data_IF_939445768668
#
_entry.id   IF_939445768668
#
_cell.length_a   1.000
_cell.length_b   1.000
_cell.length_c   1.000
_cell.angle_alpha   90.00
_cell.angle_beta   90.00
_cell.angle_gamma   90.00
#
_symmetry.space_group_name_H-M   'P 1'
#
loop_
_entity.id
_entity.type
_entity.pdbx_description
1 polymer ?
#
# COMPACT_ATOMS: atom_id res chain seq x y z
N UNK A 1 -81.07 -13.37 -8.11
CA UNK A 1 -80.99 -12.17 -9.00
C UNK A 1 -79.56 -10.92 -8.63
N UNK A 2 -78.78 -10.79 -8.68
CA UNK A 2 -77.77 -9.72 -8.81
C UNK A 2 -76.94 -9.44 -7.65
N UNK A 3 -75.45 -9.82 -7.32
CA UNK A 3 -74.48 -9.29 -6.49
C UNK A 3 -74.23 -7.95 -5.46
N UNK A 4 -73.97 -7.88 -4.52
CA UNK A 4 -73.87 -7.00 -4.02
C UNK A 4 -71.90 -6.93 -3.61
N UNK A 5 -71.28 -5.56 -3.90
CA UNK A 5 -69.79 -6.12 -3.72
C UNK A 5 -69.41 -5.00 -2.43
N UNK A 6 -68.82 -5.61 -1.85
CA UNK A 6 -68.07 -4.67 -0.85
C UNK A 6 -66.86 -4.41 -1.48
N UNK A 7 -66.46 -3.27 -1.06
CA UNK A 7 -65.26 -2.46 -1.62
C UNK A 7 -64.17 -2.65 -0.80
N UNK A 8 -62.79 -3.00 -1.08
CA UNK A 8 -61.58 -3.21 0.25
C UNK A 8 -61.01 -1.31 0.29
N UNK A 9 -60.62 -0.78 1.02
CA UNK A 9 -59.81 0.51 1.12
C UNK A 9 -58.64 0.45 0.59
N UNK A 10 -58.25 0.81 -0.37
CA UNK A 10 -56.50 0.94 -0.29
C UNK A 10 -55.60 2.01 0.63
N UNK A 11 -54.92 1.63 1.49
CA UNK A 11 -53.14 1.93 1.08
C UNK A 11 -52.41 3.51 1.06
N UNK A 12 -52.19 3.50 2.14
CA UNK A 12 -51.48 5.24 2.12
C UNK A 12 -49.90 5.03 2.89
N UNK A 13 -49.10 5.22 1.98
CA UNK A 13 -47.92 4.50 2.38
C UNK A 13 -47.12 6.04 3.13
N UNK A 14 -46.25 5.49 3.74
CA UNK A 14 -45.29 6.27 4.65
C UNK A 14 -43.55 5.60 4.69
N UNK A 15 -42.99 5.17 3.42
CA UNK A 15 -42.01 4.24 3.97
C UNK A 15 -40.66 5.13 3.60
N UNK A 16 -40.49 5.42 4.72
CA UNK A 16 -38.54 6.47 4.86
C UNK A 16 -37.66 5.69 4.40
N UNK A 17 -37.18 5.38 3.03
CA UNK A 17 -36.62 4.88 2.58
C UNK A 17 -35.05 5.39 2.98
N UNK A 18 -34.33 4.86 4.32
CA UNK A 18 -32.90 4.68 4.17
C UNK A 18 -32.04 4.45 3.20
N UNK A 19 -31.39 5.46 2.38
CA UNK A 19 -30.35 5.80 1.12
C UNK A 19 -29.24 5.09 2.22
N UNK A 20 -28.61 3.69 2.00
CA UNK A 20 -27.17 3.12 2.46
C UNK A 20 -26.17 4.06 2.06
N UNK A 21 -25.56 4.90 2.83
CA UNK A 21 -24.33 5.93 2.79
C UNK A 21 -23.20 4.72 2.36
N UNK A 22 -22.74 4.97 1.17
CA UNK A 22 -21.79 3.80 1.17
C UNK A 22 -20.61 4.93 1.09
N UNK A 23 -19.50 4.24 1.71
CA UNK A 23 -18.27 5.22 1.61
C UNK A 23 -17.30 4.13 1.29
N UNK A 24 -16.89 4.62 0.27
CA UNK A 24 -15.69 3.88 -0.34
C UNK A 24 -14.07 3.81 0.48
N UNK A 25 -14.14 2.48 0.64
CA UNK A 25 -12.36 2.27 1.27
C UNK A 25 -11.79 2.47 0.55
N UNK A 26 -10.58 3.52 -0.10
CA UNK A 26 -9.17 3.68 -0.80
C UNK A 26 -8.19 3.13 0.12
N UNK A 27 -8.13 1.79 -0.32
CA UNK A 27 -6.77 0.95 -0.18
C UNK A 27 -5.99 1.16 -0.53
N UNK A 28 -5.03 2.32 -0.34
CA UNK A 28 -3.78 2.63 -1.12
C UNK A 28 -2.75 1.19 -0.26
N UNK A 29 -2.99 0.47 -1.65
CA UNK A 29 -1.84 -1.00 -1.30
C UNK A 29 -0.38 -0.55 -1.13
N UNK A 30 0.18 0.11 -0.22
CA UNK A 30 2.07 -0.28 -0.35
C UNK A 30 2.77 -1.53 -0.81
N UNK A 31 1.95 -2.30 -1.24
CA UNK A 31 2.53 -3.13 -2.57
C UNK A 31 2.63 -2.88 -4.20
N UNK A 32 1.12 -2.14 -4.15
CA UNK A 32 1.02 -1.57 -5.51
C UNK A 32 2.27 -0.17 -5.45
N UNK A 33 2.16 0.55 -4.42
CA UNK A 33 3.71 1.41 -4.34
C UNK A 33 4.77 1.17 -4.77
N UNK A 34 5.34 -0.52 -4.32
CA UNK A 34 6.88 -0.77 -4.30
C UNK A 34 6.21 -1.23 -6.06
N UNK A 35 5.72 -1.50 -6.50
CA UNK A 35 5.10 -2.73 -7.81
C UNK A 35 5.54 -1.30 -9.06
N UNK A 36 4.82 0.23 -8.98
CA UNK A 36 4.77 1.01 -9.72
C UNK A 36 6.33 1.93 -9.70
N UNK A 37 6.81 1.86 -8.36
CA UNK A 37 8.59 1.88 -8.14
C UNK A 37 9.76 1.15 -9.05
N UNK A 38 9.04 -0.37 -9.14
CA UNK A 38 9.99 -1.35 -9.82
C UNK A 38 9.65 -1.11 -11.31
N UNK A 39 8.58 -0.66 -11.63
CA UNK A 39 7.82 -0.87 -13.08
C UNK A 39 9.03 0.85 -13.57
N UNK A 40 9.24 1.90 -12.54
CA UNK A 40 9.91 2.94 -13.05
C UNK A 40 11.22 2.89 -12.99
N UNK A 41 12.04 2.22 -12.64
CA UNK A 41 13.20 1.63 -12.63
C UNK A 41 13.52 0.44 -13.45
N UNK A 42 14.48 0.81 -14.00
CA UNK A 42 14.91 -0.06 -15.33
C UNK A 42 15.98 -1.08 -14.66
N UNK A 43 17.02 -1.29 -13.68
CA UNK A 43 17.74 -2.01 -12.90
C UNK A 43 17.08 -2.89 -11.77
N UNK A 44 17.72 -3.58 -11.39
CA UNK A 44 17.48 -4.20 -10.54
C UNK A 44 17.41 -3.69 -9.03
N UNK A 45 16.72 -4.44 -7.88
CA UNK A 45 16.11 -3.54 -6.77
C UNK A 45 16.40 -4.58 -5.47
N UNK A 46 17.20 -4.33 -4.78
CA UNK A 46 17.15 -5.03 -3.08
C UNK A 46 15.91 -5.38 -2.91
N UNK A 47 15.52 -6.29 -2.52
CA UNK A 47 13.69 -6.80 -2.27
C UNK A 47 14.25 -7.04 -0.91
N UNK A 48 12.91 -6.85 -0.22
CA UNK A 48 12.50 -6.95 1.31
C UNK A 48 12.96 -8.63 1.86
N UNK A 49 13.43 -8.34 2.93
CA UNK A 49 14.38 -10.22 3.61
C UNK A 49 15.86 -10.00 2.49
N UNK A 50 16.32 -9.50 1.94
CA UNK A 50 17.73 -9.62 1.98
C UNK A 50 18.43 -9.18 2.95
N UNK A 51 19.67 -9.95 3.39
CA UNK A 51 20.88 -9.54 3.88
C UNK A 51 22.16 -8.54 3.24
N UNK A 52 22.06 -7.65 4.41
CA UNK A 52 23.15 -6.29 4.26
C UNK A 52 24.50 -7.13 2.70
N UNK A 53 25.25 -7.83 3.20
CA UNK A 53 26.20 -8.85 2.84
C UNK A 53 25.72 -9.32 1.29
N UNK A 54 24.30 -9.69 1.41
CA UNK A 54 24.26 -10.13 -0.31
C UNK A 54 23.88 -8.71 -1.05
N UNK A 55 23.30 -7.78 -0.47
CA UNK A 55 22.98 -6.49 -0.95
C UNK A 55 24.10 -5.75 -1.25
N UNK A 56 24.91 -6.09 -0.25
CA UNK A 56 26.62 -5.28 -0.85
C UNK A 56 27.01 -6.07 -1.97
N UNK A 57 27.21 -7.67 -2.11
CA UNK A 57 27.61 -8.36 -3.13
C UNK A 57 27.04 -8.09 -4.66
N UNK A 58 25.67 -8.05 -4.45
CA UNK A 58 25.10 -8.07 -5.75
C UNK A 58 24.59 -6.81 -6.31
N UNK A 59 25.10 -5.74 -5.61
CA UNK A 59 25.12 -4.12 -5.89
C UNK A 59 25.79 -3.38 -5.31
N UNK A 60 26.79 -3.77 -5.30
CA UNK A 60 28.12 -3.72 -4.77
C UNK A 60 27.63 -2.59 -3.18
N UNK A 61 29.04 -1.19 -3.47
CA UNK A 61 29.11 -0.65 -2.12
C UNK A 61 28.34 0.43 -2.22
N UNK A 62 27.30 0.83 -1.32
CA UNK A 62 26.96 2.48 -1.30
C UNK A 62 27.51 3.05 -1.64
N UNK A 63 27.07 4.65 -1.77
CA UNK A 63 27.75 5.56 -1.75
C UNK A 63 27.82 6.64 -0.66
N UNK A 64 27.03 5.82 0.32
CA UNK A 64 27.02 6.27 1.80
C UNK A 64 26.14 5.60 2.88
N UNK A 65 26.91 5.67 4.26
CA UNK A 65 25.80 4.53 4.54
C UNK A 65 25.37 5.80 5.74
N UNK A 66 23.90 5.65 6.60
CA UNK A 66 23.46 6.58 7.53
C UNK A 66 23.00 5.49 8.67
N UNK A 67 23.17 5.94 9.76
CA UNK A 67 22.97 5.82 11.60
C UNK A 67 23.81 4.74 11.49
N UNK A 68 23.09 3.58 12.54
CA UNK A 68 21.80 3.14 12.63
C UNK A 68 21.17 4.31 13.65
N UNK A 69 19.67 4.36 13.46
CA UNK A 69 19.37 5.78 14.74
C UNK A 69 17.56 4.79 14.92
N UNK A 70 17.22 5.10 16.36
CA UNK A 70 15.41 4.57 16.67
C UNK A 70 15.67 3.99 17.54
N UNK A 71 14.53 3.11 17.21
CA UNK A 71 14.01 1.74 18.21
C UNK A 71 13.01 1.26 17.27
N UNK A 72 12.77 0.45 16.67
CA UNK A 72 14.06 -0.51 16.54
C UNK A 72 15.14 0.16 15.23
N UNK A 73 16.69 -0.17 15.77
CA UNK A 73 17.53 0.77 14.94
C UNK A 73 17.75 0.44 13.06
N UNK A 74 17.44 1.44 12.74
CA UNK A 74 17.18 1.76 11.36
C UNK A 74 18.87 1.84 10.58
N UNK A 75 19.02 0.94 9.81
CA UNK A 75 20.30 1.63 9.14
C UNK A 75 20.04 1.90 7.14
N UNK A 76 20.33 2.94 6.97
CA UNK A 76 20.15 3.22 5.66
C UNK A 76 21.60 3.15 4.90
N UNK A 77 21.20 2.75 3.14
CA UNK A 77 22.21 2.97 2.78
C UNK A 77 22.04 3.66 1.41
N UNK A 78 22.22 4.52 0.76
CA UNK A 78 22.35 5.11 -0.13
C UNK A 78 23.30 4.68 -1.50
N UNK A 79 22.14 4.40 -2.68
CA UNK A 79 22.73 4.60 -4.11
C UNK A 79 22.69 5.65 -4.72
N UNK A 80 22.92 5.62 -6.11
CA UNK A 80 22.75 6.95 -7.23
C UNK A 80 21.42 7.45 -7.13
N UNK A 81 20.29 6.24 -7.18
CA UNK A 81 19.06 6.10 -7.47
C UNK A 81 18.08 5.89 -6.58
N UNK A 82 18.77 5.58 -5.83
CA UNK A 82 17.45 4.45 -4.22
C UNK A 82 18.38 4.83 -3.27
N UNK A 83 17.64 4.37 -2.05
CA UNK A 83 18.16 4.16 -0.81
C UNK A 83 17.26 3.10 -0.44
N UNK A 84 18.11 2.23 -0.04
CA UNK A 84 17.62 0.96 0.89
C UNK A 84 18.06 1.00 2.49
N UNK A 85 16.47 0.67 3.49
CA UNK A 85 16.84 0.79 4.58
C UNK A 85 16.74 -0.82 5.10
N UNK A 86 17.63 -0.70 6.32
CA UNK A 86 17.79 -1.89 6.75
C UNK A 86 17.28 -2.22 8.35
N UNK A 87 16.86 -2.76 8.68
CA UNK A 87 16.25 -3.48 10.58
C UNK A 87 17.45 -4.99 10.44
N UNK A 88 17.76 -5.22 11.41
CA UNK A 88 18.66 -6.48 11.92
C UNK A 88 19.30 -6.83 10.82
N UNK A 89 20.24 -6.20 10.03
CA UNK A 89 20.80 -6.56 8.77
C UNK A 89 19.93 -7.02 7.73
N UNK A 90 18.67 -6.69 7.76
CA UNK A 90 17.71 -7.41 6.44
C UNK A 90 16.68 -6.18 6.22
N UNK A 91 16.83 -6.09 4.59
CA UNK A 91 16.26 -4.93 4.01
C UNK A 91 14.89 -4.97 3.93
N UNK A 92 14.00 -4.05 4.68
CA UNK A 92 12.66 -3.77 4.89
C UNK A 92 12.39 -3.31 4.18
N UNK A 93 13.04 -1.71 2.87
CA UNK A 93 12.34 -1.52 2.27
C UNK A 93 13.69 -0.71 1.06
N UNK A 94 13.23 -0.42 0.05
CA UNK A 94 13.95 0.05 -0.89
C UNK A 94 13.25 1.15 -1.95
N UNK A 95 13.80 2.53 -1.82
CA UNK A 95 13.12 3.60 -2.27
C UNK A 95 13.81 4.42 -3.04
N UNK A 96 13.21 4.90 -4.36
CA UNK A 96 13.41 5.30 -5.30
C UNK A 96 13.80 6.93 -5.13
N UNK A 97 14.91 7.45 -5.29
CA UNK A 97 14.65 8.96 -5.24
C UNK A 97 14.63 9.26 -6.67
N UNK A 98 13.23 10.57 -6.14
CA UNK A 98 13.04 11.52 -7.11
C UNK A 98 14.21 12.11 -7.31
N UNK A 99 15.03 12.20 -8.76
CA UNK A 99 15.44 13.20 -9.88
C UNK A 99 14.97 14.67 -9.78
#
# INVERSE_FOLDING_TARGET
MKTLQLITPALLCLGLTLAPVQADELKIGVASQMQRQKSAYDGKLPEPGLAQDTVQREFGEPVRVRGPVGDPAITIWEYPGYSVFFENNTVIHTVLKSG
#
